data_IF_083879217213
#
_entry.id   IF_083879217213
#
_cell.length_a   1.000
_cell.length_b   1.000
_cell.length_c   1.000
_cell.angle_alpha   90.00
_cell.angle_beta   90.00
_cell.angle_gamma   90.00
#
_symmetry.space_group_name_H-M   'P 1'
#
loop_
_entity.id
_entity.type
_entity.pdbx_description
1 polymer ?
#
# COMPACT_ATOMS: atom_id res chain seq x y z
N UNK A 1 -12.87 8.10 1.74
CA UNK A 1 -10.76 8.59 0.83
C UNK A 1 -10.50 7.15 0.59
N UNK A 2 -9.86 6.75 -0.35
CA UNK A 2 -8.69 5.63 -0.61
C UNK A 2 -7.98 6.00 -0.84
N UNK A 3 -6.92 5.80 0.14
CA UNK A 3 -5.27 5.57 0.04
C UNK A 3 -4.48 4.59 -0.95
N UNK A 4 -3.72 4.48 -1.44
CA UNK A 4 -2.52 3.85 -2.06
C UNK A 4 -1.74 4.47 -1.58
N UNK A 5 -0.90 3.19 -0.40
CA UNK A 5 0.65 3.29 0.51
C UNK A 5 1.53 2.56 -0.12
N UNK A 6 2.82 2.65 -0.23
CA UNK A 6 3.32 2.21 -0.92
C UNK A 6 5.01 2.24 -0.88
N UNK A 7 6.01 1.92 -0.56
CA UNK A 7 7.57 1.91 -1.10
C UNK A 7 7.42 0.99 -2.13
N UNK A 8 8.32 2.18 -3.05
CA UNK A 8 9.25 1.71 -4.65
C UNK A 8 10.44 2.26 -4.94
N UNK A 9 10.85 1.31 -5.93
CA UNK A 9 12.83 1.48 -6.21
C UNK A 9 13.00 2.57 -7.03
N UNK A 10 13.86 3.33 -7.01
CA UNK A 10 13.55 4.20 -9.02
C UNK A 10 13.16 3.60 -9.83
N UNK A 11 13.06 2.54 -10.34
CA UNK A 11 12.32 1.79 -11.54
C UNK A 11 10.68 1.13 -11.11
N UNK A 12 10.88 1.90 -9.73
CA UNK A 12 9.13 1.42 -9.53
C UNK A 12 8.74 0.08 -8.97
N UNK A 13 9.91 -1.22 -8.62
CA UNK A 13 10.08 -2.04 -7.86
C UNK A 13 9.52 -1.74 -6.02
N UNK A 14 8.53 -3.18 -6.15
CA UNK A 14 8.14 -3.05 -4.63
C UNK A 14 8.32 -4.36 -4.36
N UNK A 15 8.98 -5.34 -5.05
CA UNK A 15 8.64 -6.56 -4.08
C UNK A 15 9.78 -7.13 -5.06
N UNK A 16 10.24 -8.26 -4.30
CA UNK A 16 11.43 -9.65 -4.98
C UNK A 16 10.92 -10.88 -4.06
N UNK A 17 10.80 -11.68 -4.91
CA UNK A 17 10.79 -13.17 -4.17
C UNK A 17 9.72 -13.49 -2.85
N UNK A 18 8.73 -12.16 -3.02
CA UNK A 18 7.47 -11.94 -2.25
C UNK A 18 7.65 -11.21 -0.85
N UNK A 19 9.08 -11.24 -0.49
CA UNK A 19 9.47 -9.67 0.49
C UNK A 19 9.77 -8.24 -0.15
N UNK A 20 10.01 -7.45 0.53
CA UNK A 20 10.15 -5.70 0.68
C UNK A 20 11.69 -5.65 0.69
N UNK A 21 12.38 -5.24 -0.74
CA UNK A 21 13.85 -5.08 -0.33
C UNK A 21 14.53 -4.65 0.52
N UNK A 22 13.77 -3.90 1.23
CA UNK A 22 14.65 -3.28 2.48
C UNK A 22 14.21 -3.01 3.71
N UNK A 23 14.74 -2.86 4.35
CA UNK A 23 14.30 -2.29 5.88
C UNK A 23 14.09 -0.91 5.92
N UNK A 24 13.60 -0.47 6.20
CA UNK A 24 13.17 1.29 6.15
C UNK A 24 12.54 1.46 7.48
N UNK A 25 12.87 1.61 8.70
CA UNK A 25 12.08 1.47 9.63
C UNK A 25 11.24 2.82 9.81
N UNK A 26 11.45 3.83 9.58
CA UNK A 26 10.94 5.57 9.43
C UNK A 26 9.64 5.63 8.78
N UNK A 27 9.42 4.88 7.52
CA UNK A 27 8.64 4.42 6.49
C UNK A 27 7.36 3.34 7.19
N UNK A 28 8.05 2.53 7.76
CA UNK A 28 7.47 1.17 8.83
C UNK A 28 6.33 1.90 9.26
N UNK A 29 7.51 2.60 10.49
CA UNK A 29 6.54 3.70 11.73
C UNK A 29 5.47 4.60 10.99
N UNK A 30 5.65 5.28 9.75
CA UNK A 30 4.85 5.96 9.06
C UNK A 30 3.94 5.31 8.64
N UNK A 31 4.00 4.25 8.09
CA UNK A 31 2.70 3.41 7.20
C UNK A 31 2.16 3.14 8.60
N UNK A 32 2.76 2.69 9.70
CA UNK A 32 1.45 2.18 10.85
C UNK A 32 0.87 3.60 11.57
N UNK A 33 1.68 4.58 11.78
CA UNK A 33 0.67 5.53 12.12
C UNK A 33 -0.04 5.88 11.55
N UNK A 34 -0.17 6.45 10.16
CA UNK A 34 -1.41 6.42 8.70
C UNK A 34 -2.05 5.78 8.99
N UNK A 35 -2.16 4.71 8.99
CA UNK A 35 -3.05 3.21 8.46
C UNK A 35 -3.79 2.65 10.20
N UNK A 36 -2.95 3.32 11.12
CA UNK A 36 -4.34 3.31 12.70
C UNK A 36 -5.59 3.57 12.58
N UNK A 37 -6.33 2.87 12.85
CA UNK A 37 -7.71 2.80 12.79
C UNK A 37 -8.88 3.16 11.53
N UNK A 38 -7.62 2.16 10.42
CA UNK A 38 -8.43 2.61 8.94
C UNK A 38 -8.73 1.14 8.55
N UNK A 39 -9.30 1.05 7.42
CA UNK A 39 -9.18 -0.19 6.73
C UNK A 39 -8.15 -0.37 5.47
N UNK A 40 -7.39 -1.38 5.89
CA UNK A 40 -6.41 -1.67 5.48
C UNK A 40 -7.14 -3.36 3.62
N UNK A 41 -6.41 -2.65 2.92
CA UNK A 41 -6.88 -4.10 1.96
C UNK A 41 -5.95 -4.52 0.81
N UNK A 42 -5.45 -6.18 1.13
CA UNK A 42 -4.49 -6.30 0.78
C UNK A 42 -4.41 -7.72 -0.11
N UNK A 43 -3.85 -8.14 -0.79
CA UNK A 43 -3.59 -9.55 -1.77
C UNK A 43 -3.36 -10.60 -0.88
N UNK A 44 -3.81 -11.98 -1.17
CA UNK A 44 -3.17 -13.17 -0.51
C UNK A 44 -1.54 -13.03 -0.06
N UNK A 45 -0.39 -12.65 -1.30
CA UNK A 45 0.75 -12.83 -1.00
C UNK A 45 0.92 -11.64 0.21
N UNK A 46 0.33 -10.64 -0.03
CA UNK A 46 0.96 -9.72 0.77
C UNK A 46 0.32 -10.18 2.43
N UNK A 47 -0.60 -10.83 2.37
CA UNK A 47 -1.34 -11.19 3.91
C UNK A 47 -0.27 -12.34 4.38
N UNK A 48 0.37 -13.16 3.73
CA UNK A 48 0.78 -13.90 3.84
C UNK A 48 2.60 -14.18 4.06
N UNK A 49 3.11 -12.93 3.71
CA UNK A 49 4.32 -12.16 3.95
C UNK A 49 4.17 -11.13 5.42
N UNK A 50 3.10 -10.75 5.82
CA UNK A 50 3.06 -9.97 6.75
C UNK A 50 3.67 -11.07 8.23
N UNK A 51 4.79 -10.40 8.93
CA UNK A 51 5.45 -11.18 10.07
C UNK A 51 4.37 -11.47 11.27
N UNK A 52 3.47 -10.75 11.30
CA UNK A 52 2.45 -10.60 12.27
C UNK A 52 1.32 -10.11 11.63
N UNK A 53 0.01 -10.95 11.82
CA UNK A 53 -1.28 -11.03 11.37
C UNK A 53 -1.88 -11.30 12.20
N UNK A 54 -3.12 -10.66 12.50
CA UNK A 54 -3.51 -9.55 12.12
C UNK A 54 -2.80 -8.27 11.83
N UNK A 55 -2.68 -6.87 11.09
CA UNK A 55 -2.23 -6.11 11.40
C UNK A 55 -3.30 -4.99 12.59
N UNK A 56 -3.09 -5.25 14.02
CA UNK A 56 -3.90 -5.01 15.30
C UNK A 56 -4.28 -3.28 14.87
N UNK A 57 -5.32 -3.41 15.04
CA UNK A 57 -5.40 -2.04 15.46
C UNK A 57 -6.31 -1.50 14.02
N UNK A 58 -6.30 -2.20 13.20
CA UNK A 58 -7.41 -2.23 11.73
C UNK A 58 -8.06 -3.04 11.21
N UNK A 59 -9.22 -2.54 10.57
CA UNK A 59 -9.65 -3.60 9.83
C UNK A 59 -9.07 -4.58 8.64
N UNK A 60 -8.37 -5.32 8.61
CA UNK A 60 -7.98 -6.48 7.65
C UNK A 60 -8.98 -6.46 6.52
N UNK A 61 -8.54 -6.98 5.69
CA UNK A 61 -9.52 -7.17 5.02
C UNK A 61 -8.57 -8.13 3.29
N UNK A 62 -8.90 -9.10 2.97
CA UNK A 62 -8.03 -10.12 2.34
C UNK A 62 -8.59 -10.41 1.19
N UNK A 63 -7.83 -9.83 -0.12
CA UNK A 63 -8.30 -10.03 -1.58
C UNK A 63 -7.71 -11.11 -1.74
N UNK A 64 -8.76 -12.42 -2.02
CA UNK A 64 -8.76 -14.06 -2.94
C UNK A 64 -9.87 -14.47 -3.58
N UNK A 65 -9.27 -15.52 -4.25
CA UNK A 65 -10.51 -16.37 -4.77
C UNK A 65 -10.49 -17.19 -3.75
N UNK A 66 -9.35 -17.50 -3.03
CA UNK A 66 -8.78 -19.06 -2.61
C UNK A 66 -9.45 -18.44 -0.77
N UNK A 67 -9.80 -19.66 -0.16
CA UNK A 67 -9.72 -19.78 1.38
C UNK A 67 -8.46 -19.23 1.71
N UNK A 68 -8.83 -17.64 3.07
CA UNK A 68 -7.59 -17.78 3.67
C UNK A 68 -8.03 -17.19 5.08
N UNK A 69 -7.15 -17.81 5.93
CA UNK A 69 -7.32 -17.77 7.55
C UNK A 69 -7.50 -15.86 7.54
N UNK A 70 -8.05 -15.27 7.21
CA UNK A 70 -8.91 -14.25 8.11
C UNK A 70 -10.26 -13.54 8.17
N UNK A 71 -9.83 -12.77 9.33
CA UNK A 71 -11.90 -12.61 9.93
C UNK A 71 -12.52 -11.87 8.09
N UNK A 72 -12.13 -11.31 7.54
CA UNK A 72 -12.92 -10.68 6.36
C UNK A 72 -11.81 -10.67 5.14
N UNK A 73 -12.59 -11.69 4.22
CA UNK A 73 -11.93 -12.14 2.76
C UNK A 73 -13.51 -11.56 1.62
N UNK A 74 -12.49 -11.05 0.59
CA UNK A 74 -13.36 -10.60 0.03
C UNK A 74 -13.02 -11.33 -1.78
N UNK A 75 -13.75 -11.64 -2.19
CA UNK A 75 -13.23 -12.23 -4.15
C UNK A 75 -13.16 -10.78 -4.78
N UNK A 76 -13.11 -10.05 -4.44
CA UNK A 76 -12.85 -8.67 -5.33
C UNK A 76 -12.50 -7.33 -4.61
N UNK A 77 -11.57 -6.10 -5.22
CA UNK A 77 -11.51 -4.95 -4.71
C UNK A 77 -12.44 -4.30 -4.65
N UNK A 78 -13.47 -4.46 -4.92
CA UNK A 78 -14.69 -3.91 -5.29
C UNK A 78 -15.99 -4.37 -3.90
N UNK A 79 -15.68 -5.45 -3.35
CA UNK A 79 -16.39 -5.93 -2.37
C UNK A 79 -15.74 -5.78 -1.44
N UNK A 80 -14.18 -5.31 -1.15
CA UNK A 80 -13.56 -4.91 -0.04
C UNK A 80 -13.49 -3.78 0.23
N UNK A 81 -13.97 -2.95 -0.97
CA UNK A 81 -13.63 -1.75 -0.86
C UNK A 81 -15.82 -1.61 0.06
N UNK A 82 -16.42 -1.63 0.04
CA UNK A 82 -17.63 -2.11 0.43
C UNK A 82 -17.69 -2.77 1.35
N UNK A 83 -17.13 -3.88 1.95
CA UNK A 83 -16.62 -4.24 3.33
C UNK A 83 -16.41 -3.20 4.16
N UNK A 84 -15.35 -2.70 3.73
CA UNK A 84 -15.02 -1.23 4.82
C UNK A 84 -16.17 -0.49 5.13
N UNK A 85 -17.03 -0.02 3.77
CA UNK A 85 -17.56 1.05 3.67
C UNK A 85 -18.89 0.56 5.01
N UNK A 86 -19.39 -0.86 4.85
CA UNK A 86 -20.59 -0.99 5.33
C UNK A 86 -20.04 -1.10 6.86
N UNK A 87 -19.27 -1.63 7.01
CA UNK A 87 -18.42 -1.29 8.26
C UNK A 87 -18.28 -0.36 9.02
N UNK A 88 -18.40 1.29 8.32
CA UNK A 88 -18.16 2.62 8.70
C UNK A 88 -16.72 3.22 8.82
N UNK A 89 -16.06 2.61 7.57
CA UNK A 89 -14.75 3.02 8.01
C UNK A 89 -14.68 4.32 6.38
N UNK A 90 -14.48 5.28 6.45
CA UNK A 90 -14.30 6.18 6.02
C UNK A 90 -12.88 6.29 5.27
N UNK A 91 -11.49 5.76 6.03
CA UNK A 91 -10.25 5.87 5.70
C UNK A 91 -9.86 4.31 5.01
N UNK A 92 -10.01 4.21 4.03
CA UNK A 92 -9.53 2.80 3.28
C UNK A 92 -8.28 2.63 2.37
N UNK A 93 -7.18 2.42 2.97
CA UNK A 93 -6.12 1.96 2.26
C UNK A 93 -5.52 0.64 1.57
N UNK A 94 -5.00 1.05 0.62
CA UNK A 94 -4.42 0.11 -0.51
C UNK A 94 -2.58 -0.58 0.37
N UNK A 95 -2.61 -1.66 0.50
CA UNK A 95 -1.34 -1.80 0.90
C UNK A 95 -0.26 -2.80 0.05
N UNK A 96 -1.39 -2.83 -1.21
CA UNK A 96 -0.75 -4.26 -2.12
C UNK A 96 -1.19 -5.42 -2.03
N UNK A 97 -0.44 -6.44 -2.67
CA UNK A 97 0.75 -6.26 -4.00
C UNK A 97 -0.03 -5.80 -5.24
N UNK A 98 0.67 -5.72 -6.26
CA UNK A 98 0.33 -5.52 -7.60
C UNK A 98 -1.24 -5.34 -8.15
N UNK A 99 -1.41 -6.38 -8.19
CA UNK A 99 -3.30 -6.42 -8.39
C UNK A 99 -3.68 -5.66 -7.57
N UNK A 100 -3.43 -5.19 -6.67
CA UNK A 100 -4.57 -4.42 -5.53
C UNK A 100 -4.42 -2.91 -5.89
N UNK A 101 -3.08 -2.48 -6.01
CA UNK A 101 -2.68 -1.50 -6.24
C UNK A 101 -3.03 -0.75 -7.65
N UNK A 102 -2.75 -1.93 -8.99
CA UNK A 102 -4.00 -1.58 -9.93
C UNK A 102 -5.15 -1.40 -10.21
N UNK A 103 -6.54 -2.81 -9.34
CA UNK A 103 -7.26 -2.49 -9.53
C UNK A 103 -7.68 -0.90 -8.12
N UNK A 104 -7.46 -0.91 -7.43
CA UNK A 104 -7.79 0.32 -6.64
C UNK A 104 -6.77 1.75 -6.78
N UNK A 105 -6.40 1.69 -8.17
CA UNK A 105 -5.41 2.88 -8.65
C UNK A 105 -6.46 3.78 -8.76
N UNK A 106 -7.20 3.38 -9.88
CA UNK A 106 -8.24 4.56 -10.39
C UNK A 106 -9.07 4.87 -9.83
N UNK A 107 -9.47 4.21 -8.56
CA UNK A 107 -10.49 4.71 -7.25
C UNK A 107 -9.34 5.04 -6.56
N UNK A 108 -8.61 5.44 -6.32
CA UNK A 108 -7.78 6.17 -5.52
C UNK A 108 -7.89 7.61 -5.59
N UNK A 109 -8.22 8.25 -4.33
CA UNK A 109 -8.26 9.96 -3.68
C UNK A 109 -6.45 10.35 -3.74
N UNK A 110 -6.07 9.52 -3.08
CA UNK A 110 -4.25 10.01 -2.57
C UNK A 110 -3.49 8.40 -3.00
N UNK A 111 -2.23 9.44 -2.91
CA UNK A 111 -0.83 8.18 -2.81
C UNK A 111 -0.06 8.85 -2.34
N UNK A 112 -0.05 7.72 -1.23
CA UNK A 112 1.51 8.29 -0.19
C UNK A 112 2.43 6.90 -0.63
N UNK A 113 3.28 7.46 -1.75
CA UNK A 113 4.70 7.33 -2.26
C UNK A 113 6.16 6.93 -1.72
N UNK A 114 6.57 6.53 -1.11
CA UNK A 114 7.83 6.54 -0.27
C UNK A 114 8.96 5.87 -1.44
N UNK A 115 9.31 7.18 -2.32
CA UNK A 115 10.29 6.67 -3.32
C UNK A 115 11.57 6.49 -2.46
N UNK A 116 12.06 5.05 -2.70
CA UNK A 116 13.32 4.50 -2.03
C UNK A 116 14.52 4.97 -3.17
N UNK A 117 15.90 5.34 -2.48
CA UNK A 117 16.64 5.62 -3.38
C UNK A 117 17.70 4.57 -3.86
N UNK A 118 17.45 3.36 -4.09
CA UNK A 118 17.94 2.48 -4.87
C UNK A 118 17.23 1.61 -6.06
N UNK A 119 18.36 0.27 -6.22
CA UNK A 119 17.85 -0.39 -7.46
C UNK A 119 17.55 -1.86 -7.15
N UNK A 120 16.37 -1.97 -7.43
CA UNK A 120 16.75 -3.42 -6.68
C UNK A 120 16.84 -4.49 -7.94
N UNK A 121 17.69 -5.09 -7.97
CA UNK A 121 18.46 -6.28 -8.75
C UNK A 121 16.98 -7.55 -8.49
N UNK A 122 16.70 -7.71 -10.26
CA UNK A 122 15.62 -8.96 -10.02
C UNK A 122 14.70 -8.91 -9.54
N UNK A 123 14.37 -7.73 -9.59
CA UNK A 123 12.43 -7.71 -9.06
C UNK A 123 11.68 -7.98 -9.81
N UNK A 124 10.67 -8.50 -9.16
CA UNK A 124 9.67 -9.72 -10.05
C UNK A 124 7.84 -8.56 -9.49
N UNK A 125 8.06 -7.79 -8.64
CA UNK A 125 6.74 -6.91 -8.95
C UNK A 125 6.58 -5.68 -8.65
N UNK A 126 5.97 -5.06 -9.42
CA UNK A 126 6.08 -3.20 -9.56
C UNK A 126 5.00 -2.59 -9.06
N UNK A 127 5.37 -1.39 -8.47
CA UNK A 127 3.52 -0.61 -8.45
C UNK A 127 3.45 -0.39 -9.82
N UNK A 128 2.29 -0.41 -9.97
CA UNK A 128 1.14 0.22 -11.99
C UNK A 128 1.92 1.49 -11.74
N UNK A 129 2.12 1.70 -13.48
CA UNK A 129 2.45 2.76 -13.58
C UNK A 129 1.51 3.96 -13.51
N UNK A 130 1.90 5.29 -13.35
CA UNK A 130 1.05 5.99 -12.94
C UNK A 130 1.42 7.07 -13.53
N UNK A 131 0.25 7.95 -14.21
CA UNK A 131 0.58 9.09 -14.80
C UNK A 131 0.04 10.11 -13.97
N UNK A 132 1.30 11.12 -13.47
CA UNK A 132 1.60 11.84 -12.48
C UNK A 132 0.93 13.34 -12.54
N UNK A 133 0.79 13.34 -13.99
CA UNK A 133 -0.28 14.52 -14.21
C UNK A 133 -1.50 14.33 -13.94
N UNK A 134 -2.55 13.19 -13.70
CA UNK A 134 -3.50 13.46 -13.26
C UNK A 134 -3.32 14.09 -11.32
N UNK A 135 -2.30 13.95 -10.90
CA UNK A 135 -2.14 14.29 -9.27
C UNK A 135 -1.34 15.39 -9.02
N UNK A 136 -1.74 16.31 -8.04
CA UNK A 136 -1.26 17.21 -7.43
C UNK A 136 -0.66 16.97 -6.35
N UNK A 137 0.67 17.07 -6.34
CA UNK A 137 1.67 17.11 -4.92
C UNK A 137 1.46 17.58 -4.09
N UNK A 138 1.51 17.04 -2.78
CA UNK A 138 0.57 18.14 -1.53
C UNK A 138 1.83 18.11 -0.56
N UNK A 139 2.59 17.45 -0.30
CA UNK A 139 3.67 17.21 0.88
C UNK A 139 4.92 16.06 0.10
N UNK A 140 5.54 16.41 0.56
CA UNK A 140 7.00 15.92 0.93
C UNK A 140 7.56 15.62 2.46
N UNK A 141 8.34 14.52 2.54
CA UNK A 141 9.51 14.44 4.26
C UNK A 141 10.11 12.98 3.41
N UNK A 142 11.23 13.58 3.93
CA UNK A 142 12.66 13.01 4.03
C UNK A 142 12.63 12.22 5.28
N UNK A 143 12.70 10.61 5.24
CA UNK A 143 13.33 9.92 6.65
C UNK A 143 14.65 10.27 6.74
N UNK A 144 15.04 11.34 7.85
CA UNK A 144 16.29 10.93 8.49
C UNK A 144 17.17 9.67 8.55
N UNK A 145 18.27 9.61 8.46
CA UNK A 145 19.03 8.15 8.90
C UNK A 145 18.46 7.12 7.63
N UNK A 146 17.77 6.85 7.33
CA UNK A 146 16.91 6.06 6.18
C UNK A 146 18.47 6.14 5.38
N UNK A 147 18.67 4.32 5.15
CA UNK A 147 19.94 3.82 4.63
C UNK A 147 19.13 2.59 4.00
N UNK A 148 18.59 2.74 2.52
CA UNK A 148 18.80 3.60 1.61
C UNK A 148 17.99 4.94 1.77
N UNK A 149 18.31 6.02 1.18
CA UNK A 149 18.04 7.12 1.47
C UNK A 149 16.27 7.34 1.18
N UNK A 150 15.46 7.93 1.74
CA UNK A 150 13.59 7.53 1.21
C UNK A 150 13.08 8.97 1.57
N UNK A 151 12.27 9.10 0.79
CA UNK A 151 11.36 10.42 0.78
C UNK A 151 9.88 10.02 0.51
N UNK A 152 9.13 10.22 1.32
CA UNK A 152 7.87 10.10 1.33
C UNK A 152 7.16 11.36 0.33
N UNK A 153 6.40 10.93 -0.95
CA UNK A 153 5.57 12.21 -1.23
C UNK A 153 3.89 11.62 -1.29
N UNK A 154 3.23 12.55 -1.26
CA UNK A 154 1.97 12.73 -0.83
C UNK A 154 1.54 13.75 -1.98
N UNK A 155 0.55 12.71 -2.61
CA UNK A 155 -0.50 13.26 -3.87
C UNK A 155 -1.98 12.86 -3.63
N UNK A 156 -2.57 14.37 -4.01
CA UNK A 156 -3.79 14.00 -4.22
C UNK A 156 -4.49 14.32 -5.53
N UNK A 157 -5.47 13.17 -5.88
CA UNK A 157 -5.75 13.21 -7.86
C UNK A 157 -6.60 14.36 -8.01
N UNK A 158 -6.28 14.93 -8.65
CA UNK A 158 -7.09 16.05 -9.38
C UNK A 158 -8.72 15.54 -10.02
N UNK A 159 -9.44 16.70 -9.05
CA UNK A 159 -10.57 16.35 -9.71
C UNK A 159 -11.15 16.70 -11.36
#
# INVERSE_FOLDING_TARGET
>A
MITLIVARDRNGAIGRDGDIPWDIREDMKSFQRETLGGAIIMGRKTWDSLPVKPLARRLNIVVSSQQVDAEHVATSVRDAIRIASDLGYSRIYGIGGAGIYAEMLPRADRLMLSEVATEVTDADTYFPSVDLDDWRLVGTRRFEGASPDCELREYLRKG
#
